data_IF_951737925315
#
_entry.id   IF_951737925315
#
_cell.length_a   1.000
_cell.length_b   1.000
_cell.length_c   1.000
_cell.angle_alpha   90.00
_cell.angle_beta   90.00
_cell.angle_gamma   90.00
#
_symmetry.space_group_name_H-M   'P 1'
#
loop_
_entity.id
_entity.type
_entity.pdbx_description
1 polymer ?
#
# COMPACT_ATOMS: atom_id res chain seq x y z
N UNK A 1 5.54 -1.77 -5.50
CA UNK A 1 6.91 -2.15 -5.93
C UNK A 1 7.82 -2.30 -4.82
N UNK A 2 8.92 -3.55 -4.00
CA UNK A 2 9.61 -3.48 -3.51
C UNK A 2 10.70 -3.49 -3.72
N UNK A 3 12.01 -3.47 -2.86
CA UNK A 3 13.07 -3.82 -3.24
C UNK A 3 13.72 -4.98 -4.04
N UNK A 4 13.24 -6.19 -3.73
CA UNK A 4 12.91 -7.21 -4.40
C UNK A 4 11.63 -7.77 -5.63
N UNK A 5 10.55 -7.30 -4.90
CA UNK A 5 9.53 -7.61 -5.86
C UNK A 5 9.02 -6.63 -6.45
N UNK A 6 8.62 -6.28 -7.90
CA UNK A 6 7.76 -5.41 -8.27
C UNK A 6 6.41 -6.35 -9.04
N UNK A 7 5.12 -6.02 -8.29
CA UNK A 7 3.92 -6.51 -8.42
C UNK A 7 3.15 -5.83 -9.61
N UNK A 8 4.47 -4.72 -10.98
CA UNK A 8 3.91 -4.53 -11.75
C UNK A 8 2.96 -2.79 -11.49
N UNK A 9 2.95 -2.17 -12.64
CA UNK A 9 1.44 -1.13 -12.61
C UNK A 9 0.25 -2.20 -13.00
N UNK A 10 -0.99 -1.82 -12.08
CA UNK A 10 -2.21 -2.38 -12.06
C UNK A 10 -3.26 -1.06 -12.25
N UNK A 11 -4.20 -1.52 -13.27
CA UNK A 11 -4.93 0.00 -13.64
C UNK A 11 -6.50 -0.67 -13.23
N UNK A 12 -7.15 0.36 -11.68
CA UNK A 12 -7.76 -0.17 -10.89
C UNK A 12 -9.07 0.69 -11.79
N UNK A 13 -10.14 0.12 -11.63
CA UNK A 13 -11.29 1.15 -11.49
C UNK A 13 -12.01 1.63 -10.34
N UNK A 14 -12.88 2.54 -10.03
CA UNK A 14 -13.55 2.68 -9.31
C UNK A 14 -14.49 1.08 -8.57
N UNK A 15 -13.66 1.23 -7.42
CA UNK A 15 -14.63 0.02 -6.45
C UNK A 15 -13.64 -1.47 -6.68
N UNK A 16 -12.52 -1.68 -7.56
CA UNK A 16 -11.85 -2.00 -7.70
C UNK A 16 -10.88 -2.91 -6.54
N UNK A 17 -10.57 -3.94 -6.05
CA UNK A 17 -9.39 -3.86 -5.48
C UNK A 17 -8.31 -5.08 -5.90
N UNK A 18 -6.89 -4.63 -5.48
CA UNK A 18 -5.85 -5.47 -5.63
C UNK A 18 -5.18 -5.53 -4.76
N UNK A 19 -5.34 -7.18 -4.61
CA UNK A 19 -4.31 -7.62 -2.99
C UNK A 19 -3.48 -8.75 -3.38
N UNK A 20 -2.85 -8.65 -2.56
CA UNK A 20 -1.65 -9.55 -2.80
C UNK A 20 -1.08 -10.22 -1.76
N UNK A 21 -0.32 -11.73 -1.12
CA UNK A 21 0.15 -11.53 0.16
C UNK A 21 1.93 -12.09 -0.58
N UNK A 22 2.75 -11.45 0.75
CA UNK A 22 4.00 -12.05 0.80
C UNK A 22 4.41 -12.13 2.39
N UNK A 23 5.67 -13.18 2.40
CA UNK A 23 6.26 -13.21 3.49
C UNK A 23 7.58 -12.57 3.48
N UNK A 24 7.50 -11.86 5.09
CA UNK A 24 8.81 -10.86 5.45
C UNK A 24 9.86 -11.46 5.32
N UNK A 25 10.98 -11.15 4.54
CA UNK A 25 12.35 -11.42 4.61
C UNK A 25 12.83 -12.54 5.85
N UNK A 26 13.66 -13.07 6.09
CA UNK A 26 14.42 -13.78 6.97
C UNK A 26 15.38 -12.26 7.63
N UNK A 27 15.67 -11.36 7.12
CA UNK A 27 16.53 -10.13 7.88
C UNK A 27 15.51 -9.13 8.54
N UNK A 28 14.13 -8.96 8.31
CA UNK A 28 13.08 -8.53 8.61
C UNK A 28 13.32 -7.03 7.87
N UNK A 29 13.59 -6.79 6.21
CA UNK A 29 14.10 -5.59 5.91
C UNK A 29 12.85 -5.38 4.86
N UNK A 30 12.17 -6.50 4.89
CA UNK A 30 10.74 -6.06 3.56
C UNK A 30 10.57 -4.78 3.76
N UNK A 31 10.18 -4.17 2.51
CA UNK A 31 9.66 -3.02 2.23
C UNK A 31 8.85 -3.14 0.76
N UNK A 32 7.28 -2.16 1.16
CA UNK A 32 6.90 -2.10 -0.29
C UNK A 32 6.30 -0.77 -0.09
N UNK A 33 6.46 -0.66 -1.46
CA UNK A 33 6.25 1.26 -1.55
C UNK A 33 5.35 1.33 -2.58
N UNK A 34 4.10 1.93 -2.86
CA UNK A 34 2.77 2.33 -3.40
C UNK A 34 3.28 3.60 -4.25
N UNK A 35 2.62 3.75 -5.61
CA UNK A 35 2.78 5.14 -6.19
C UNK A 35 1.17 4.92 -6.29
N UNK A 36 0.02 5.93 -6.37
CA UNK A 36 -0.89 5.68 -6.77
C UNK A 36 -0.97 7.08 -7.72
N UNK A 37 -1.99 6.66 -8.72
CA UNK A 37 -1.91 7.89 -9.87
C UNK A 37 -3.79 7.95 -9.94
N UNK A 38 -4.32 9.22 -10.05
CA UNK A 38 -5.54 9.20 -10.33
C UNK A 38 -5.99 10.55 -11.43
N UNK A 39 -7.33 10.38 -11.76
CA UNK A 39 -7.83 11.61 -12.60
C UNK A 39 -7.71 11.02 -14.00
N UNK A 40 -7.76 12.30 -14.53
CA UNK A 40 -7.69 12.05 -16.14
C UNK A 40 -6.25 12.62 -16.42
N UNK A 41 -5.68 12.11 -17.21
CA UNK A 41 -4.03 11.64 -18.12
C UNK A 41 -3.26 11.43 -16.60
N UNK A 42 -3.65 11.02 -15.60
CA UNK A 42 -2.87 10.27 -14.22
C UNK A 42 -2.36 11.84 -13.69
N UNK A 43 -2.69 12.63 -13.41
CA UNK A 43 -2.11 13.93 -13.19
C UNK A 43 -1.93 14.02 -11.73
N UNK A 44 -3.03 13.34 -10.75
CA UNK A 44 -2.93 13.88 -9.31
C UNK A 44 -2.07 12.14 -8.75
N UNK A 45 -0.82 12.32 -8.44
CA UNK A 45 -0.43 11.65 -7.73
C UNK A 45 0.30 11.46 -5.97
N UNK A 46 0.38 10.46 -5.47
CA UNK A 46 0.76 10.16 -4.20
C UNK A 46 1.55 8.91 -3.87
N UNK A 47 3.10 9.09 -3.56
CA UNK A 47 3.86 7.93 -3.49
C UNK A 47 3.56 7.54 -1.81
N UNK A 48 3.84 6.48 -1.53
CA UNK A 48 3.95 6.26 0.29
C UNK A 48 4.51 4.62 0.43
N UNK A 49 5.42 4.43 1.44
CA UNK A 49 5.35 3.37 2.05
C UNK A 49 3.92 1.98 2.48
N UNK A 50 3.51 1.13 1.62
CA UNK A 50 2.61 0.46 1.66
C UNK A 50 2.67 -0.40 3.39
N UNK A 51 3.83 -0.47 3.40
CA UNK A 51 4.25 -1.95 4.17
C UNK A 51 5.80 -1.84 4.68
N UNK A 52 6.54 -2.10 5.71
CA UNK A 52 7.95 -1.89 6.11
C UNK A 52 7.96 -3.00 7.28
N UNK A 53 8.61 -3.92 7.16
CA UNK A 53 9.12 -4.73 8.58
C UNK A 53 9.96 -4.30 9.31
N UNK A 54 9.33 -4.35 10.83
CA UNK A 54 10.07 -3.54 12.01
C UNK A 54 10.82 -4.82 12.38
N UNK A 55 11.59 -5.22 11.90
CA UNK A 55 13.17 -5.83 12.16
C UNK A 55 12.87 -7.98 12.68
N UNK A 56 13.84 -8.80 12.85
CA UNK A 56 13.76 -10.06 12.64
C UNK A 56 12.79 -10.99 13.39
N UNK A 57 11.82 -10.22 13.95
CA UNK A 57 10.64 -10.62 14.71
C UNK A 57 9.52 -10.28 14.46
N UNK A 58 9.02 -9.88 13.33
CA UNK A 58 7.55 -9.56 12.10
C UNK A 58 6.71 -10.77 11.77
N UNK A 59 5.40 -10.50 12.78
CA UNK A 59 5.13 -11.94 12.50
C UNK A 59 3.84 -11.72 11.52
N UNK A 60 4.39 -12.53 10.53
CA UNK A 60 3.26 -12.38 9.44
C UNK A 60 2.38 -13.08 9.43
N UNK A 61 0.87 -12.34 8.90
CA UNK A 61 -0.22 -12.38 8.92
C UNK A 61 -1.36 -11.29 9.06
N UNK A 62 -0.84 -10.12 9.12
CA UNK A 62 -1.32 -8.87 9.46
C UNK A 62 -1.85 -8.62 7.79
N UNK A 63 -3.03 -8.00 7.91
CA UNK A 63 -3.21 -7.19 6.68
C UNK A 63 -2.80 -5.66 6.67
N UNK A 64 -3.04 -4.94 5.69
CA UNK A 64 -2.28 -3.77 5.34
C UNK A 64 -3.03 -2.90 4.17
N UNK A 65 -4.29 -2.34 4.41
CA UNK A 65 -5.29 -2.01 3.55
C UNK A 65 -5.16 -0.37 3.13
N UNK A 66 -5.31 -0.25 1.84
CA UNK A 66 -4.84 1.41 1.50
C UNK A 66 -6.46 1.78 0.46
N UNK A 67 -7.22 2.72 1.00
CA UNK A 67 -7.99 2.99 0.17
C UNK A 67 -7.96 4.70 -0.38
N UNK A 68 -7.83 4.46 -1.72
CA UNK A 68 -7.66 5.28 -2.22
C UNK A 68 -9.22 6.42 -2.42
N UNK A 69 -9.77 7.44 -2.33
CA UNK A 69 -10.50 8.07 -2.25
C UNK A 69 -10.80 9.48 -3.12
N UNK A 70 -11.45 10.18 -3.47
CA UNK A 70 -11.66 11.61 -4.09
C UNK A 70 -10.65 12.40 -2.98
N UNK A 71 -10.65 12.01 -1.93
CA UNK A 71 -10.38 13.43 -1.18
C UNK A 71 -8.60 13.30 -0.65
N UNK A 72 -8.94 12.01 -0.57
CA UNK A 72 -7.73 11.18 -0.19
C UNK A 72 -7.02 9.91 0.23
N UNK A 73 -5.91 9.36 1.14
CA UNK A 73 -5.96 8.25 1.10
C UNK A 73 -5.90 7.88 2.85
N UNK A 74 -6.32 6.78 2.89
CA UNK A 74 -6.76 5.81 4.20
C UNK A 74 -6.18 4.35 3.77
N UNK A 75 -5.60 4.53 5.56
CA UNK A 75 -5.17 3.11 5.74
C UNK A 75 -6.22 2.70 6.76
N UNK A 76 -5.87 1.19 6.68
CA UNK A 76 -6.92 0.43 7.64
C UNK A 76 -5.82 -1.20 8.18
N UNK A 77 -5.20 -1.39 9.13
CA UNK A 77 -4.62 -2.55 9.60
C UNK A 77 -5.52 -3.59 10.66
N UNK A 78 -5.63 -4.39 9.92
CA UNK A 78 -6.29 -5.38 10.71
C UNK A 78 -7.67 -5.62 11.21
N UNK A 79 -8.03 -5.62 11.84
CA UNK A 79 -9.53 -4.82 12.47
C UNK A 79 -9.41 -3.46 13.03
N UNK A 80 -8.77 -3.11 13.10
CA UNK A 80 -8.23 -1.55 13.53
C UNK A 80 -8.84 -0.30 12.51
N UNK A 81 -9.56 0.44 13.15
CA UNK A 81 -10.19 1.43 12.71
C UNK A 81 -9.66 2.41 11.22
N UNK A 82 -10.11 2.52 9.88
CA UNK A 82 -9.36 3.37 9.04
C UNK A 82 -9.56 4.72 9.63
N UNK A 83 -8.35 5.17 9.05
CA UNK A 83 -7.96 6.73 9.11
C UNK A 83 -7.12 7.52 7.89
N UNK A 84 -7.65 8.70 8.36
CA UNK A 84 -7.01 9.46 6.86
C UNK A 84 -5.64 9.99 6.92
N UNK A 85 -4.88 9.32 6.07
CA UNK A 85 -3.41 9.40 5.99
C UNK A 85 -2.69 10.30 5.23
N UNK A 86 -3.06 10.19 4.12
CA UNK A 86 -2.39 11.49 2.86
C UNK A 86 -3.50 11.75 2.27
N UNK A 87 -3.05 13.48 1.75
CA UNK A 87 -4.19 14.34 1.06
C UNK A 87 -3.48 13.54 -0.45
N UNK A 88 -4.00 14.30 -1.31
CA UNK A 88 -3.32 13.69 -3.13
C UNK A 88 -2.50 15.12 -3.08
N UNK A 89 -1.73 14.79 -3.80
CA UNK A 89 -0.34 15.83 -4.61
C UNK A 89 -0.47 15.92 -6.09
#
# INVERSE_FOLDING_TARGET
KSKNDDIGIKYLKIGEIMSFSFRTNFWGTTEFWCDVYKGPDYKCFRGFTAYQASGLFVKDGSSYNWLARDDGIYFHKDSLPSYYKFYWK
#
